data_IF_973651127559
#
_entry.id   IF_973651127559
#
_cell.length_a   1.000
_cell.length_b   1.000
_cell.length_c   1.000
_cell.angle_alpha   90.00
_cell.angle_beta   90.00
_cell.angle_gamma   90.00
#
_symmetry.space_group_name_H-M   'P 1'
#
loop_
_entity.id
_entity.type
_entity.pdbx_description
1 polymer ?
#
# COMPACT_ATOMS: atom_id res chain seq x y z
N UNK A 1 3.46 15.03 0.16
CA UNK A 1 5.10 15.07 -0.05
C UNK A 1 5.34 13.88 -1.05
N UNK A 2 5.51 14.32 -2.44
CA UNK A 2 6.15 12.65 -3.33
C UNK A 2 7.35 12.55 -3.01
N UNK A 3 7.46 10.99 -3.34
CA UNK A 3 8.82 10.52 -3.77
C UNK A 3 9.11 10.49 -4.83
N UNK A 4 10.66 10.59 -5.73
CA UNK A 4 10.71 10.61 -6.84
C UNK A 4 10.27 9.01 -7.62
N UNK A 5 10.30 8.65 -8.50
CA UNK A 5 9.74 7.51 -9.38
C UNK A 5 11.09 6.81 -9.31
N UNK A 6 12.40 7.38 -9.46
CA UNK A 6 13.52 6.87 -9.57
C UNK A 6 13.66 5.62 -8.22
N UNK A 7 13.50 6.31 -7.27
CA UNK A 7 13.48 6.29 -6.04
C UNK A 7 12.60 4.46 -5.48
N UNK A 8 11.13 4.99 -5.96
CA UNK A 8 10.54 4.07 -6.14
C UNK A 8 10.97 2.35 -6.83
N UNK A 9 11.71 2.56 -8.08
CA UNK A 9 12.02 1.65 -8.50
C UNK A 9 12.85 0.84 -7.78
N UNK A 10 13.93 1.71 -7.34
CA UNK A 10 14.74 1.65 -6.83
C UNK A 10 14.41 0.28 -5.38
N UNK A 11 13.34 0.99 -4.77
CA UNK A 11 13.03 0.39 -3.86
C UNK A 11 12.38 -1.18 -3.94
N UNK A 12 11.69 -1.49 -5.21
CA UNK A 12 10.92 -2.56 -5.13
C UNK A 12 12.01 -3.65 -6.16
N UNK A 13 12.95 -3.01 -6.66
CA UNK A 13 14.20 -3.84 -6.92
C UNK A 13 15.01 -4.39 -5.91
N UNK A 14 15.35 -3.63 -4.83
CA UNK A 14 15.82 -4.57 -3.34
C UNK A 14 15.23 -4.07 -2.43
N UNK A 15 13.78 -4.39 -2.23
CA UNK A 15 13.11 -4.52 -1.21
C UNK A 15 13.13 -5.62 -0.79
N UNK A 16 14.25 -5.99 0.59
CA UNK A 16 14.80 -6.82 1.62
C UNK A 16 13.62 -6.65 3.01
N UNK A 17 13.41 -7.71 3.62
CA UNK A 17 12.65 -8.18 4.62
C UNK A 17 13.25 -7.23 5.46
N UNK A 18 14.79 -6.38 5.78
CA UNK A 18 15.38 -5.98 6.96
C UNK A 18 14.65 -4.49 6.31
N UNK A 19 14.16 -3.82 5.37
CA UNK A 19 13.58 -2.60 5.51
C UNK A 19 12.10 -2.58 5.90
N UNK A 20 11.55 -3.55 5.46
CA UNK A 20 10.13 -4.08 6.11
C UNK A 20 9.98 -4.09 7.40
N UNK A 21 11.19 -5.16 8.43
CA UNK A 21 10.59 -4.98 9.85
C UNK A 21 11.51 -4.01 10.49
N UNK A 22 12.61 -3.14 9.92
CA UNK A 22 13.11 -2.41 10.85
C UNK A 22 12.79 -0.74 10.25
N UNK A 23 11.91 -0.67 9.84
CA UNK A 23 11.21 0.89 9.21
C UNK A 23 10.89 1.66 10.57
N UNK A 24 10.94 2.81 10.76
CA UNK A 24 10.40 3.85 11.45
C UNK A 24 8.86 3.18 11.96
N UNK A 25 8.01 2.73 11.14
CA UNK A 25 7.10 2.44 11.11
C UNK A 25 6.75 0.96 11.03
N UNK A 26 7.44 0.00 11.79
CA UNK A 26 7.34 -1.23 11.91
C UNK A 26 5.87 -1.74 12.28
N UNK A 27 5.27 -1.61 13.12
CA UNK A 27 4.16 -1.80 13.47
C UNK A 27 2.79 -1.98 12.07
N UNK A 28 2.85 -1.10 11.00
CA UNK A 28 2.09 -1.11 9.74
C UNK A 28 2.72 -1.51 8.72
N UNK A 29 4.08 -2.30 8.71
CA UNK A 29 4.25 -2.94 7.67
C UNK A 29 3.80 -4.06 7.26
N UNK A 30 3.99 -4.15 5.94
CA UNK A 30 2.83 -5.19 5.21
C UNK A 30 3.48 -5.08 3.61
N UNK A 31 3.01 -5.83 2.68
CA UNK A 31 3.36 -6.31 1.61
C UNK A 31 1.65 -6.31 0.58
N UNK A 32 2.10 -6.02 -0.27
CA UNK A 32 0.50 -5.73 -1.34
C UNK A 32 1.11 -6.69 -2.28
N UNK A 33 0.38 -8.01 -2.35
CA UNK A 33 0.74 -8.94 -3.79
C UNK A 33 -0.32 -8.62 -4.55
N UNK A 34 0.72 -8.18 -6.07
CA UNK A 34 -0.62 -7.73 -6.87
C UNK A 34 0.05 -8.23 -8.58
N UNK A 35 -0.55 -8.15 -9.29
CA UNK A 35 -0.44 -9.10 -10.76
C UNK A 35 -0.55 -7.64 -11.81
N UNK A 36 1.21 -8.16 -12.31
CA UNK A 36 1.32 -7.02 -13.38
C UNK A 36 0.05 -7.07 -14.52
N UNK A 37 -0.07 -6.10 -14.71
CA UNK A 37 -1.60 -5.76 -15.93
C UNK A 37 -0.90 -6.37 -17.36
N UNK A 38 0.24 -5.86 -17.44
CA UNK A 38 0.62 -6.48 -18.55
C UNK A 38 1.08 -7.62 -18.83
N UNK A 39 2.08 -7.79 -17.94
CA UNK A 39 3.06 -9.13 -17.79
C UNK A 39 2.04 -10.69 -17.44
N UNK A 40 0.95 -10.11 -16.80
CA UNK A 40 0.62 -11.03 -15.65
C UNK A 40 1.40 -11.88 -14.82
N UNK A 41 2.70 -11.41 -14.23
CA UNK A 41 3.62 -11.72 -13.35
C UNK A 41 3.38 -11.40 -12.03
N UNK A 42 3.11 -12.15 -10.73
CA UNK A 42 2.89 -11.81 -9.21
C UNK A 42 4.44 -10.90 -8.74
N UNK A 43 4.09 -9.55 -8.25
CA UNK A 43 5.26 -8.66 -7.83
C UNK A 43 4.45 -8.90 -6.05
N UNK A 44 5.47 -8.25 -5.13
CA UNK A 44 4.94 -8.11 -3.71
C UNK A 44 5.74 -6.61 -3.27
N UNK A 45 4.89 -6.01 -3.16
CA UNK A 45 5.39 -4.26 -2.79
C UNK A 45 5.39 -4.29 -1.14
N UNK A 46 6.86 -3.92 -0.47
CA UNK A 46 6.38 -3.47 0.69
C UNK A 46 5.96 -2.36 0.99
N UNK A 47 5.01 -2.24 2.29
CA UNK A 47 3.98 -0.57 1.90
C UNK A 47 3.85 -0.55 3.38
N UNK A 48 3.26 0.70 4.15
CA UNK A 48 2.86 1.14 5.69
C UNK A 48 1.33 0.89 4.67
N UNK A 49 0.84 -0.07 5.69
CA UNK A 49 -0.72 -0.46 5.72
C UNK A 49 -1.20 0.00 6.66
N UNK A 50 -2.43 0.42 6.52
CA UNK A 50 -3.33 0.89 7.66
C UNK A 50 -4.67 0.17 7.22
N UNK A 51 -5.11 -0.01 8.50
CA UNK A 51 -6.61 -1.02 8.75
C UNK A 51 -7.66 -0.45 8.91
N UNK A 52 -8.99 -1.12 8.08
CA UNK A 52 -9.95 -0.23 8.12
C UNK A 52 -11.19 -1.28 8.62
N UNK A 53 -12.56 -0.62 8.95
CA UNK A 53 -13.41 -1.66 9.43
C UNK A 53 -13.40 -2.69 8.18
N UNK A 54 -13.73 -2.84 6.76
CA UNK A 54 -14.08 -3.56 6.09
C UNK A 54 -12.50 -3.80 5.22
N UNK A 55 -11.57 -3.60 5.50
CA UNK A 55 -10.45 -3.91 4.35
C UNK A 55 -8.78 -2.68 4.82
N UNK A 56 -8.22 -2.10 3.94
CA UNK A 56 -7.06 -1.39 4.10
C UNK A 56 -7.42 -0.47 3.39
N UNK A 57 -6.04 0.81 4.11
CA UNK A 57 -5.59 1.78 3.35
C UNK A 57 -4.47 1.83 3.72
N UNK A 58 -3.65 2.40 2.28
CA UNK A 58 -2.25 2.30 1.60
C UNK A 58 -1.63 4.10 1.26
N UNK A 59 -0.72 5.06 2.16
CA UNK A 59 -0.68 6.15 1.40
C UNK A 59 0.38 5.77 0.26
N UNK A 60 0.10 6.89 -0.67
CA UNK A 60 0.58 6.47 -1.80
C UNK A 60 2.00 7.46 -1.93
N UNK A 61 2.97 6.90 -2.11
CA UNK A 61 4.28 8.33 -1.64
C UNK A 61 4.58 8.20 -3.13
N UNK A 62 4.99 7.50 -3.71
CA UNK A 62 5.84 7.34 -5.07
C UNK A 62 5.05 7.91 -6.26
N UNK A 63 3.58 8.28 -5.64
CA UNK A 63 3.12 8.82 -7.40
C UNK A 63 1.86 7.59 -7.68
N UNK A 64 0.75 8.47 -8.14
CA UNK A 64 -0.63 7.54 -8.86
C UNK A 64 -0.02 6.34 -10.34
N UNK A 65 1.06 6.94 -10.83
CA UNK A 65 1.20 6.28 -11.88
C UNK A 65 2.51 5.11 -11.38
N UNK A 66 2.85 4.63 -9.80
CA UNK A 66 3.52 3.60 -9.50
C UNK A 66 3.01 2.51 -10.63
N UNK A 67 3.59 1.59 -10.52
CA UNK A 67 2.96 0.52 -11.06
C UNK A 67 2.31 -0.90 -10.12
N UNK A 68 2.54 -0.45 -8.70
CA UNK A 68 1.73 -1.04 -7.93
C UNK A 68 0.24 -0.57 -7.61
N UNK A 69 0.43 0.91 -7.91
CA UNK A 69 -1.12 1.42 -7.72
C UNK A 69 -1.69 1.13 -9.23
N UNK A 70 -1.16 1.04 -10.33
CA UNK A 70 -1.77 0.94 -11.56
C UNK A 70 -2.14 -0.67 -11.88
N UNK A 71 -1.55 -1.63 -11.13
CA UNK A 71 -1.84 -2.77 -10.96
C UNK A 71 -2.91 -3.48 -10.42
N UNK A 72 -2.90 -2.78 -9.14
CA UNK A 72 -3.91 -2.67 -8.22
C UNK A 72 -5.70 -2.11 -8.25
N UNK A 73 -5.71 -0.99 -9.35
CA UNK A 73 -6.59 -0.45 -10.45
C UNK A 73 -7.22 -1.25 -11.50
N UNK A 74 -6.55 -2.14 -12.32
CA UNK A 74 -6.68 -2.99 -12.95
C UNK A 74 -7.43 -4.49 -12.71
N UNK A 75 -7.72 -4.27 -11.62
CA UNK A 75 -8.58 -5.44 -10.89
C UNK A 75 -8.40 -6.49 -11.19
N UNK A 76 -6.83 -6.92 -11.45
CA UNK A 76 -6.76 -8.51 -10.94
C UNK A 76 -6.46 -8.77 -9.50
N UNK A 77 -6.05 -10.13 -9.39
CA UNK A 77 -6.18 -10.79 -7.65
C UNK A 77 -5.05 -10.02 -6.97
N UNK A 78 -5.51 -9.44 -6.04
CA UNK A 78 -4.46 -8.71 -4.98
C UNK A 78 -4.85 -9.52 -3.49
N UNK A 79 -3.52 -9.21 -2.77
CA UNK A 79 -3.84 -9.85 -1.02
C UNK A 79 -2.55 -8.82 -0.21
N UNK A 80 -3.30 -8.50 0.95
CA UNK A 80 -1.95 -8.06 1.53
C UNK A 80 -2.05 -9.15 2.81
N UNK A 81 -0.62 -8.96 2.59
CA UNK A 81 0.74 -9.74 3.77
C UNK A 81 0.80 -8.67 5.13
N UNK A 82 0.19 -9.02 5.88
CA UNK A 82 0.76 -8.28 7.66
C UNK A 82 0.58 -9.16 8.04
N UNK A 83 1.08 -8.93 9.54
CA UNK A 83 1.01 -9.79 10.79
C UNK A 83 1.00 -10.96 10.48
N UNK A 84 1.54 -11.98 10.17
CA UNK A 84 1.40 -13.07 9.36
C UNK A 84 0.21 -13.47 8.79
N UNK A 85 -0.47 -12.78 8.26
CA UNK A 85 -2.43 -13.32 7.90
C UNK A 85 -1.66 -12.64 6.51
N UNK A 86 -2.72 -13.67 5.01
CA UNK A 86 -2.81 -13.10 4.13
C UNK A 86 -4.40 -12.60 3.77
N UNK A 87 -4.71 -11.39 3.38
CA UNK A 87 -5.98 -11.18 3.39
C UNK A 87 -5.97 -10.61 1.79
N UNK A 88 -7.23 -12.01 1.30
CA UNK A 88 -7.48 -11.50 -0.41
C UNK A 88 -8.28 -10.11 -0.24
N UNK A 89 -7.87 -9.09 -1.17
CA UNK A 89 -8.43 -7.34 -0.88
C UNK A 89 -9.07 -7.29 -2.31
N UNK A 90 -10.22 -6.68 -2.63
CA UNK A 90 -10.85 -6.19 -3.83
C UNK A 90 -11.50 -4.76 -3.91
N UNK A 91 -11.82 -4.29 -5.20
CA UNK A 91 -12.11 -2.78 -5.04
C UNK A 91 -11.37 -1.64 -5.14
N UNK A 92 -10.35 -1.73 -5.40
CA UNK A 92 -8.79 -0.94 -4.99
C UNK A 92 -9.08 0.46 -5.85
N UNK A 93 -9.63 1.99 -5.14
CA UNK A 93 -9.71 2.76 -5.18
C UNK A 93 -9.18 3.59 -4.83
N UNK A 94 -8.81 5.17 -5.33
CA UNK A 94 -8.06 6.52 -5.36
C UNK A 94 -8.94 7.31 -4.33
N UNK A 95 -8.61 7.43 -2.82
CA UNK A 95 -9.00 8.62 -2.12
C UNK A 95 -7.80 9.78 -1.87
N UNK A 96 -8.86 10.97 -1.06
CA UNK A 96 -7.60 11.98 -0.84
C UNK A 96 -7.44 11.27 0.48
N UNK A 97 -6.14 12.02 1.33
CA UNK A 97 -5.44 11.68 2.56
C UNK A 97 -6.55 11.97 3.34
N UNK A 98 -7.57 13.38 3.12
CA UNK A 98 -8.18 13.27 4.68
C UNK A 98 -9.33 12.51 4.50
N UNK A 99 -10.13 11.96 3.23
CA UNK A 99 -11.44 10.87 3.58
C UNK A 99 -10.79 9.23 4.00
N UNK A 100 -9.18 8.85 3.35
CA UNK A 100 -8.45 7.84 4.40
C UNK A 100 -8.46 7.90 5.66
N UNK A 101 -8.08 8.96 6.13
CA UNK A 101 -8.04 8.98 7.67
C UNK A 101 -9.32 8.92 8.33
N UNK A 102 -10.08 9.55 7.87
CA UNK A 102 -11.79 9.08 8.69
C UNK A 102 -12.12 7.59 8.28
N UNK A 103 -11.40 6.68 7.72
CA UNK A 103 -11.60 5.22 7.58
C UNK A 103 -10.47 4.54 8.14
N UNK A 104 -9.45 5.11 9.17
CA UNK A 104 -8.42 4.37 9.91
C UNK A 104 -9.19 3.54 11.12
N UNK A 105 -9.40 2.57 11.26
CA UNK A 105 -9.37 2.34 13.05
C UNK A 105 -8.20 2.23 13.87
N UNK A 106 -7.19 2.07 13.01
CA UNK A 106 -6.39 1.73 13.74
C UNK A 106 -4.68 2.29 13.46
N UNK A 107 -4.27 3.44 14.40
CA UNK A 107 -2.98 4.22 14.02
C UNK A 107 -3.30 5.37 13.56
N UNK A 108 -5.02 5.58 13.57
CA UNK A 108 -4.98 6.99 12.93
C UNK A 108 -4.15 8.16 13.10
N UNK A 109 -3.38 8.30 13.99
CA UNK A 109 -2.51 9.28 14.83
C UNK A 109 -1.79 9.40 13.07
N UNK A 110 -0.50 8.35 13.59
CA UNK A 110 0.49 7.96 12.70
C UNK A 110 0.18 8.03 11.31
N UNK A 111 -1.22 7.74 10.72
CA UNK A 111 -1.41 7.99 9.13
C UNK A 111 -1.80 9.62 8.78
N UNK A 112 -2.24 10.16 9.95
CA UNK A 112 -1.95 11.50 10.15
C UNK A 112 -0.94 12.14 9.63
N UNK A 113 0.10 11.45 10.30
CA UNK A 113 1.87 12.48 10.51
C UNK A 113 2.50 11.59 9.44
N UNK A 114 2.15 10.49 8.93
CA UNK A 114 2.71 9.73 7.57
C UNK A 114 3.13 11.18 6.50
N UNK A 115 4.17 11.06 6.65
CA UNK A 115 4.58 12.27 5.43
C UNK A 115 4.44 12.24 4.03
N UNK A 116 3.73 11.01 3.40
CA UNK A 116 3.08 10.98 2.15
C UNK A 116 1.38 11.62 1.99
N UNK A 117 1.30 13.08 1.10
CA UNK A 117 -0.10 12.68 1.65
C UNK A 117 -0.83 13.51 0.24
N UNK A 118 -0.08 12.96 -1.10
CA UNK A 118 -0.85 12.87 -2.12
C UNK A 118 -2.12 12.23 -2.13
N UNK A 119 -2.61 10.91 -1.91
CA UNK A 119 -3.01 10.41 -2.12
C UNK A 119 -3.30 8.63 -1.30
N UNK A 120 -4.66 8.21 -1.14
CA UNK A 120 -3.79 7.27 -0.95
C UNK A 120 -5.06 5.87 -1.58
N UNK A 121 -4.68 4.92 -1.54
CA UNK A 121 -5.29 3.46 -1.91
C UNK A 121 -6.35 2.62 -0.96
N UNK A 122 -7.73 2.80 -1.65
CA UNK A 122 -8.64 2.34 -0.57
C UNK A 122 -8.73 0.72 -1.01
N UNK A 123 -8.76 -0.34 0.12
CA UNK A 123 -9.04 -1.86 -0.71
C UNK A 123 -9.83 -2.60 0.13
N UNK A 124 -10.72 -2.94 -0.20
CA UNK A 124 -11.56 -3.82 0.65
C UNK A 124 -11.57 -5.57 0.66
N UNK A 125 -11.60 -5.88 1.79
CA UNK A 125 -11.45 -7.43 2.48
C UNK A 125 -12.14 -8.27 1.56
N UNK A 126 -12.14 -8.86 0.79
CA UNK A 126 -12.87 -10.25 -0.11
C UNK A 126 -13.56 -10.98 0.76
#
# INVERSE_FOLDING_TARGET
MRVPRAVAKFNRRITNPLAVRFGGWAPLNGTLEHVGRKSGKTYRTPLNIFETADGFVVPIGYGLESHWVQNALAGGPLSIHKAGRTVPVANARIVSKAYAESLVTRGRTMFRLHPYDEAALVLTAS
#
